data_IF_417357932762
#
_entry.id   IF_417357932762
#
_cell.length_a   1.000
_cell.length_b   1.000
_cell.length_c   1.000
_cell.angle_alpha   90.00
_cell.angle_beta   90.00
_cell.angle_gamma   90.00
#
_symmetry.space_group_name_H-M   'P 1'
#
loop_
_entity.id
_entity.type
_entity.pdbx_description
1 polymer ?
#
# COMPACT_ATOMS: atom_id res chain seq x y z
N UNK A 1 18.57 28.47 36.80
CA UNK A 1 17.43 28.00 36.51
C UNK A 1 17.01 27.16 35.19
N UNK A 2 17.46 25.64 35.77
CA UNK A 2 17.14 24.29 34.26
C UNK A 2 15.96 24.44 33.41
N UNK A 3 16.14 24.81 32.16
CA UNK A 3 15.19 24.19 31.34
C UNK A 3 15.03 23.56 31.02
N UNK A 4 14.37 21.87 31.69
CA UNK A 4 13.67 20.76 31.46
C UNK A 4 13.34 20.80 30.01
N UNK A 5 13.75 20.31 29.00
CA UNK A 5 13.11 20.10 27.52
C UNK A 5 12.40 18.52 27.65
N UNK A 6 11.35 19.00 27.49
CA UNK A 6 10.14 17.52 27.34
C UNK A 6 10.78 16.64 26.36
N UNK A 7 11.63 15.58 25.81
CA UNK A 7 11.49 14.28 24.93
C UNK A 7 9.96 14.14 24.37
N UNK A 8 9.81 15.05 23.76
CA UNK A 8 8.79 14.35 22.72
C UNK A 8 8.98 13.13 22.17
N UNK A 9 8.50 11.96 22.87
CA UNK A 9 8.97 10.49 21.50
C UNK A 9 8.44 10.48 20.62
N UNK A 10 9.21 11.43 19.32
CA UNK A 10 9.01 11.31 18.59
C UNK A 10 8.14 9.81 17.34
N UNK A 11 7.25 9.86 16.46
CA UNK A 11 6.62 8.77 15.99
C UNK A 11 7.82 8.31 15.35
N UNK A 12 8.82 9.19 14.99
CA UNK A 12 10.09 8.32 14.41
C UNK A 12 11.01 7.07 14.83
N UNK A 13 10.55 7.51 16.38
CA UNK A 13 11.44 5.66 16.82
C UNK A 13 10.26 4.85 17.31
N UNK A 14 9.10 5.11 17.22
CA UNK A 14 7.90 4.14 17.20
C UNK A 14 7.80 3.45 15.97
N UNK A 15 8.35 4.54 14.40
CA UNK A 15 8.51 3.79 13.73
C UNK A 15 9.62 2.89 13.24
N UNK A 16 10.55 3.20 13.69
CA UNK A 16 12.03 2.99 13.71
C UNK A 16 11.25 1.53 14.38
N UNK A 17 10.89 0.71 15.16
CA UNK A 17 10.56 -0.20 15.90
C UNK A 17 9.99 -1.44 15.15
N UNK A 18 8.75 -0.68 14.35
CA UNK A 18 7.92 -1.09 13.52
C UNK A 18 8.69 -1.72 12.58
N UNK A 19 8.60 -3.14 12.02
CA UNK A 19 9.49 -3.82 11.02
C UNK A 19 8.67 -3.14 9.86
N UNK A 20 9.88 -3.77 8.45
CA UNK A 20 9.23 -3.21 7.39
C UNK A 20 7.79 -4.08 6.82
N UNK A 21 6.91 -5.05 7.42
CA UNK A 21 5.97 -5.81 7.64
C UNK A 21 4.87 -4.34 7.79
N UNK A 22 5.31 -3.81 9.33
CA UNK A 22 3.78 -3.26 9.57
C UNK A 22 4.04 -1.92 8.84
N UNK A 23 5.15 -1.11 7.92
CA UNK A 23 5.05 -0.69 7.52
C UNK A 23 4.03 -0.63 5.76
N UNK A 24 4.49 -1.92 5.39
CA UNK A 24 3.70 -2.53 4.47
C UNK A 24 2.20 -2.76 4.70
N UNK A 25 2.13 -3.08 6.05
CA UNK A 25 0.44 -3.09 6.08
C UNK A 25 -0.33 -1.86 5.96
N UNK A 26 0.36 -0.90 7.03
CA UNK A 26 -0.66 0.61 6.81
C UNK A 26 -0.64 1.02 5.41
N UNK A 27 0.08 0.90 4.37
CA UNK A 27 -0.24 1.28 3.68
C UNK A 27 -0.95 0.35 2.61
N UNK A 28 -0.99 -0.76 3.07
CA UNK A 28 -2.25 -1.60 1.71
C UNK A 28 -3.55 -1.66 2.64
N UNK A 29 -3.54 -1.13 4.07
CA UNK A 29 -4.57 -1.44 4.94
C UNK A 29 -4.84 0.06 5.31
N UNK A 30 -5.15 0.98 4.04
CA UNK A 30 -5.54 2.45 4.24
C UNK A 30 -6.92 2.61 4.45
N UNK A 31 -6.96 3.93 4.22
CA UNK A 31 -8.89 4.28 4.59
C UNK A 31 -9.61 4.21 2.97
N UNK A 32 -9.33 4.00 2.28
CA UNK A 32 -9.57 3.47 0.69
C UNK A 32 -9.88 2.03 0.80
N UNK A 33 -8.97 1.14 1.77
CA UNK A 33 -9.41 -0.18 1.93
C UNK A 33 -10.59 -0.14 2.58
N UNK A 34 -10.41 0.35 3.57
CA UNK A 34 -12.00 0.13 4.29
C UNK A 34 -12.74 0.53 3.86
N UNK A 35 -12.86 2.10 3.32
CA UNK A 35 -14.10 2.54 2.52
C UNK A 35 -15.07 1.56 1.33
N UNK A 36 -14.12 0.62 0.83
CA UNK A 36 -13.89 -0.25 -0.23
C UNK A 36 -14.50 -1.46 0.25
N UNK A 37 -14.51 -1.65 1.10
CA UNK A 37 -14.74 -3.10 1.98
C UNK A 37 -15.90 -2.88 2.49
N UNK A 38 -16.15 -2.02 3.17
CA UNK A 38 -17.71 -1.68 3.60
C UNK A 38 -18.36 -1.30 2.70
N UNK A 39 -17.72 -0.40 1.55
CA UNK A 39 -18.96 -0.53 0.29
C UNK A 39 -19.27 -1.94 -0.34
N UNK A 40 -18.31 -2.88 -0.06
CA UNK A 40 -18.76 -4.21 -0.59
C UNK A 40 -19.54 -5.07 -0.05
N UNK A 41 -19.15 -4.88 1.40
CA UNK A 41 -20.05 -5.44 2.19
C UNK A 41 -21.41 -5.35 2.61
N UNK A 42 -21.70 -3.60 2.39
CA UNK A 42 -23.27 -3.24 2.24
C UNK A 42 -23.99 -3.76 0.93
N UNK A 43 -23.14 -3.64 -0.18
CA UNK A 43 -24.12 -4.14 -1.46
C UNK A 43 -23.84 -5.69 -1.49
N UNK A 44 -23.31 -6.22 -1.08
CA UNK A 44 -22.91 -7.87 -1.44
C UNK A 44 -23.57 -8.87 -0.45
N UNK A 45 -23.70 -8.26 0.77
CA UNK A 45 -24.29 -9.41 2.04
C UNK A 45 -23.48 -10.53 2.10
N UNK A 46 -24.62 -11.48 2.72
CA UNK A 46 -23.71 -12.69 3.16
C UNK A 46 -23.08 -13.71 2.07
N UNK A 47 -23.45 -13.44 0.88
CA UNK A 47 -23.39 -14.66 0.04
C UNK A 47 -21.49 -14.38 -0.51
N UNK A 48 -21.03 -13.53 -0.67
CA UNK A 48 -19.31 -13.11 -0.70
C UNK A 48 -18.38 -12.77 0.44
N UNK A 49 -18.81 -13.04 1.66
CA UNK A 49 -18.18 -13.03 3.08
C UNK A 49 -17.44 -13.92 3.09
N UNK A 50 -17.54 -15.04 2.62
CA UNK A 50 -16.47 -16.26 2.88
C UNK A 50 -16.00 -16.06 1.30
N UNK A 51 -15.76 -15.56 0.34
CA UNK A 51 -14.73 -15.03 -0.78
C UNK A 51 -13.77 -13.85 -0.24
N UNK A 52 -14.14 -12.54 0.28
CA UNK A 52 -13.58 -11.94 1.17
C UNK A 52 -12.69 -12.59 1.92
N UNK A 53 -13.26 -12.98 2.76
CA UNK A 53 -12.29 -13.92 3.98
C UNK A 53 -11.17 -14.65 3.26
N UNK A 54 -11.24 -15.35 2.41
CA UNK A 54 -10.23 -16.36 2.00
C UNK A 54 -9.32 -15.53 0.85
N UNK A 55 -9.88 -14.40 0.21
CA UNK A 55 -9.20 -13.58 -0.83
C UNK A 55 -7.94 -12.46 0.37
N UNK A 56 -8.71 -12.50 1.50
CA UNK A 56 -7.55 -11.77 2.19
C UNK A 56 -6.87 -12.46 2.83
N UNK A 57 -7.04 -13.46 3.69
CA UNK A 57 -6.28 -14.65 3.55
C UNK A 57 -5.03 -15.19 2.53
N UNK A 58 -5.40 -15.08 1.12
CA UNK A 58 -4.23 -15.62 0.42
C UNK A 58 -3.41 -13.75 -0.05
N UNK A 59 -4.01 -12.94 0.09
CA UNK A 59 -3.40 -11.35 0.17
C UNK A 59 -2.25 -11.51 1.34
N UNK A 60 -2.37 -11.81 2.43
CA UNK A 60 -1.95 -11.63 3.16
C UNK A 60 -0.47 -12.65 2.88
N UNK A 61 -0.64 -14.05 3.06
CA UNK A 61 0.60 -14.47 2.35
C UNK A 61 1.22 -14.36 0.79
N UNK A 62 0.64 -13.49 0.05
CA UNK A 62 0.97 -12.71 -0.89
C UNK A 62 2.17 -11.88 -0.57
N UNK A 63 1.85 -10.92 0.15
CA UNK A 63 2.90 -9.80 0.94
C UNK A 63 3.77 -10.25 1.64
N UNK A 64 3.20 -11.75 3.09
CA UNK A 64 4.74 -11.91 3.00
C UNK A 64 6.04 -12.48 2.34
N UNK A 65 5.17 -13.35 1.19
CA UNK A 65 6.11 -13.74 0.28
C UNK A 65 7.12 -12.50 -0.71
N UNK A 66 5.89 -11.52 -0.79
CA UNK A 66 6.57 -10.35 -1.84
C UNK A 66 7.82 -9.65 -0.92
N UNK A 67 7.11 -9.13 0.48
CA UNK A 67 8.50 -8.81 1.55
C UNK A 67 9.61 -9.72 1.57
N UNK A 68 9.72 -10.46 1.76
CA UNK A 68 10.95 -11.80 1.83
C UNK A 68 11.34 -11.45 0.50
N UNK A 69 11.03 -11.80 -0.64
CA UNK A 69 11.70 -11.09 -1.89
C UNK A 69 12.09 -10.09 -1.92
N UNK A 70 11.48 -9.09 -1.78
CA UNK A 70 11.64 -7.69 -2.00
C UNK A 70 12.88 -7.93 -1.04
N UNK A 71 13.25 -8.36 0.40
CA UNK A 71 14.66 -8.09 1.61
C UNK A 71 15.32 -8.90 0.66
N UNK A 72 15.33 -10.36 0.56
CA UNK A 72 16.16 -11.20 -0.29
C UNK A 72 16.97 -10.74 -1.31
N UNK A 73 15.66 -10.00 -2.34
CA UNK A 73 16.74 -9.90 -3.89
C UNK A 73 17.72 -8.76 -3.80
N UNK A 74 17.31 -7.87 -2.96
CA UNK A 74 18.37 -6.24 -2.74
C UNK A 74 18.19 -5.83 -3.84
N UNK A 75 17.21 -6.21 -4.77
CA UNK A 75 16.64 -5.68 -5.92
C UNK A 75 15.26 -4.69 -5.49
N UNK A 76 15.21 -3.52 -5.77
CA UNK A 76 13.60 -2.92 -5.92
C UNK A 76 12.90 -3.92 -7.10
N UNK A 77 11.67 -3.89 -6.70
CA UNK A 77 10.76 -4.85 -7.50
C UNK A 77 10.97 -3.94 -8.66
N UNK A 78 11.13 -2.57 -9.20
CA UNK A 78 10.89 -2.38 -10.43
C UNK A 78 12.65 -2.69 -11.23
N UNK A 79 13.29 -2.31 -10.08
CA UNK A 79 14.82 -3.12 -10.75
C UNK A 79 14.57 -4.18 -10.92
N UNK A 80 14.21 -4.90 -10.97
CA UNK A 80 13.89 -6.56 -10.82
C UNK A 80 13.24 -6.91 -12.15
N UNK A 81 12.27 -5.92 -12.23
CA UNK A 81 11.31 -5.74 -13.49
C UNK A 81 11.78 -5.24 -14.90
N UNK A 82 12.72 -4.16 -14.42
CA UNK A 82 13.60 -3.57 -15.68
C UNK A 82 14.57 -4.43 -15.94
N UNK A 83 15.46 -5.46 -15.30
CA UNK A 83 16.11 -6.29 -15.91
C UNK A 83 15.31 -7.84 -16.58
N UNK A 84 14.62 -7.76 -16.25
CA UNK A 84 13.33 -8.62 -17.14
C UNK A 84 13.38 -8.18 -18.62
N UNK A 85 13.95 -7.14 -19.08
CA UNK A 85 13.48 -5.82 -20.44
C UNK A 85 14.70 -6.52 -20.74
N UNK A 86 14.88 -6.36 -22.05
CA UNK A 86 16.21 -6.53 -22.56
C UNK A 86 16.76 -4.55 -22.86
N UNK A 87 15.50 -4.10 -22.88
CA UNK A 87 15.85 -2.42 -22.76
C UNK A 87 15.94 -1.40 -21.73
N UNK A 88 16.49 -1.85 -20.90
CA UNK A 88 16.22 -1.19 -19.42
C UNK A 88 15.99 0.24 -19.36
N UNK A 89 16.40 1.37 -20.48
CA UNK A 89 15.88 2.47 -20.46
C UNK A 89 14.30 2.66 -20.79
N UNK A 90 13.90 1.62 -21.57
CA UNK A 90 12.64 2.10 -21.68
C UNK A 90 11.60 1.40 -20.49
N UNK A 91 11.98 0.53 -20.18
CA UNK A 91 11.10 -0.02 -18.61
C UNK A 91 11.49 0.63 -17.79
N UNK A 92 12.41 0.89 -17.32
CA UNK A 92 12.56 2.18 -16.64
C UNK A 92 11.84 3.40 -16.62
N UNK A 93 11.36 3.86 -18.24
CA UNK A 93 10.45 4.82 -18.03
C UNK A 93 8.65 3.86 -18.01
N UNK A 94 8.86 3.24 -18.54
CA UNK A 94 7.45 2.27 -18.65
C UNK A 94 7.16 2.25 -17.30
N UNK A 95 7.79 1.79 -16.20
CA UNK A 95 7.59 1.25 -14.78
C UNK A 95 7.23 3.02 -14.03
N UNK A 96 8.20 3.72 -13.87
CA UNK A 96 7.84 5.17 -14.00
C UNK A 96 6.51 5.69 -14.11
N UNK A 97 6.00 5.41 -15.90
CA UNK A 97 5.17 6.38 -15.74
C UNK A 97 3.99 5.72 -15.18
N UNK A 98 4.09 4.09 -14.98
CA UNK A 98 2.98 2.94 -14.17
C UNK A 98 2.79 4.40 -12.57
N UNK A 99 3.96 4.48 -12.07
CA UNK A 99 3.96 4.62 -10.41
C UNK A 99 3.19 6.21 -10.95
N UNK A 100 3.50 6.56 -11.60
CA UNK A 100 2.95 8.36 -12.22
C UNK A 100 1.21 8.26 -11.85
N UNK A 101 1.24 7.50 -13.03
CA UNK A 101 -0.27 7.52 -13.19
C UNK A 101 -1.32 6.72 -12.21
N UNK A 102 -0.84 5.32 -11.37
CA UNK A 102 -1.39 5.45 -10.84
C UNK A 102 -1.62 6.08 -9.10
N UNK A 103 -0.72 7.10 -8.73
CA UNK A 103 -0.53 7.90 -7.81
C UNK A 103 -1.65 8.76 -8.45
N UNK A 104 -2.12 9.31 -9.47
CA UNK A 104 -2.74 10.68 -10.38
C UNK A 104 -3.99 10.08 -10.26
N UNK A 105 -4.41 8.90 -10.68
CA UNK A 105 -5.80 7.48 -10.81
C UNK A 105 -6.00 7.89 -9.55
N UNK A 106 -5.35 7.28 -8.34
CA UNK A 106 -5.81 7.42 -6.96
C UNK A 106 -6.12 8.88 -6.34
N UNK A 107 -4.99 9.85 -6.73
CA UNK A 107 -5.81 11.01 -6.18
C UNK A 107 -7.36 11.30 -7.20
N UNK A 108 -7.17 11.26 -8.00
CA UNK A 108 -8.65 11.79 -8.87
C UNK A 108 -9.63 10.54 -8.47
N UNK A 109 -9.65 9.22 -8.10
CA UNK A 109 -10.48 8.69 -7.21
C UNK A 109 -10.75 9.18 -6.22
N UNK A 110 -9.95 9.63 -5.23
CA UNK A 110 -10.86 10.39 -3.66
C UNK A 110 -11.20 11.94 -4.25
N UNK A 111 -10.25 12.48 -5.19
CA UNK A 111 -11.56 14.25 -5.00
C UNK A 111 -12.80 13.82 -5.74
N UNK A 112 -12.79 12.93 -6.95
CA UNK A 112 -14.72 12.28 -7.78
C UNK A 112 -15.19 11.85 -6.55
N UNK A 113 -14.98 10.67 -5.04
CA UNK A 113 -15.40 10.35 -4.30
C UNK A 113 -15.91 11.54 -3.82
N UNK A 114 -15.24 12.44 -3.52
CA UNK A 114 -16.30 13.44 -2.62
C UNK A 114 -16.57 14.21 -3.31
N UNK A 115 -16.61 14.43 -4.27
CA UNK A 115 -17.82 15.14 -5.13
C UNK A 115 -18.85 14.67 -5.14
N UNK A 116 -19.17 13.20 -5.34
CA UNK A 116 -20.27 12.02 -5.78
C UNK A 116 -20.87 12.10 -4.01
N UNK A 117 -20.21 11.79 -3.13
CA UNK A 117 -21.09 11.71 -1.93
C UNK A 117 -21.51 13.34 -0.99
N UNK A 118 -21.40 14.37 -2.24
CA UNK A 118 -22.06 15.85 -1.26
C UNK A 118 -23.43 15.79 -2.27
N UNK A 119 -23.74 14.87 -2.75
CA UNK A 119 -25.33 14.89 -3.64
C UNK A 119 -25.62 13.88 -3.27
#
# INVERSE_FOLDING_TARGET
MGQKKKHKKSLAEKLKGMGPAAIVTSAFVGPGTITTTTLAGVNFKYSLLWAILFSGLSLVVLMEMAGRIGIISNHDIAEAATASFSNKKLAGIIIKSVIVVTLFATAFGLEAGNLIADH
#
